data_IF_225908757633
#
_entry.id   IF_225908757633
#
_cell.length_a   1.000
_cell.length_b   1.000
_cell.length_c   1.000
_cell.angle_alpha   90.00
_cell.angle_beta   90.00
_cell.angle_gamma   90.00
#
_symmetry.space_group_name_H-M   'P 1'
#
loop_
_entity.id
_entity.type
_entity.pdbx_description
1 polymer ?
#
# COMPACT_ATOMS: atom_id res chain seq x y z
N UNK A 1 -11.42 30.03 -14.22
CA UNK A 1 -10.49 30.11 -13.09
C UNK A 1 -10.78 29.16 -12.51
N UNK A 2 -10.55 27.83 -12.11
CA UNK A 2 -10.53 27.02 -10.87
C UNK A 2 -9.42 25.74 -11.35
N UNK A 3 -8.71 25.92 -10.71
CA UNK A 3 -7.88 25.00 -10.85
C UNK A 3 -7.58 23.61 -10.09
N UNK A 4 -7.59 22.63 -11.42
CA UNK A 4 -7.82 21.52 -11.09
C UNK A 4 -6.51 20.89 -10.94
N UNK A 5 -5.81 20.48 -9.84
CA UNK A 5 -4.59 19.79 -9.56
C UNK A 5 -4.77 18.88 -10.03
N UNK A 6 -3.36 18.14 -10.22
CA UNK A 6 -2.98 16.92 -11.07
C UNK A 6 -3.21 15.59 -9.92
N UNK A 7 -4.31 15.10 -10.11
CA UNK A 7 -4.56 13.44 -9.36
C UNK A 7 -3.62 12.72 -10.43
N UNK A 8 -2.29 12.12 -9.26
CA UNK A 8 -1.34 11.03 -9.07
C UNK A 8 -1.59 9.97 -9.64
N UNK A 9 -1.02 9.87 -10.86
CA UNK A 9 -1.47 8.48 -11.82
C UNK A 9 -1.00 6.78 -10.77
N UNK A 10 -2.19 6.42 -10.54
CA UNK A 10 -2.36 5.05 -9.65
C UNK A 10 -3.58 4.43 -10.81
N UNK A 11 -3.57 3.11 -11.07
CA UNK A 11 -4.40 2.34 -11.93
C UNK A 11 -4.24 2.38 -13.48
N UNK A 12 -3.38 2.08 -13.80
CA UNK A 12 -3.28 1.47 -15.36
C UNK A 12 -3.92 0.09 -14.88
N UNK A 13 -5.22 -0.21 -14.95
CA UNK A 13 -6.05 -1.15 -15.61
C UNK A 13 -8.01 -1.30 -15.77
N UNK A 14 -8.58 -1.05 -15.85
CA UNK A 14 -10.08 -1.35 -16.30
C UNK A 14 -10.72 -0.05 -16.39
N UNK A 15 -10.92 0.18 -17.26
CA UNK A 15 -12.76 0.44 -17.54
C UNK A 15 -13.25 0.21 -19.08
N UNK A 16 -13.89 -1.09 -19.06
CA UNK A 16 -14.52 -1.69 -20.44
C UNK A 16 -15.75 -0.79 -20.38
N UNK A 17 -15.83 -0.80 -21.87
CA UNK A 17 -17.40 -0.28 -21.96
C UNK A 17 -18.06 -0.26 -23.51
N UNK A 18 -18.70 -1.01 -24.10
CA UNK A 18 -19.42 -1.65 -24.93
C UNK A 18 -19.15 -1.59 -26.59
N UNK A 19 -19.43 -2.83 -26.91
CA UNK A 19 -20.08 -3.34 -28.76
C UNK A 19 -19.23 -2.95 -29.94
N UNK A 20 -19.08 -3.99 -30.43
CA UNK A 20 -19.50 -4.36 -31.99
C UNK A 20 -18.86 -5.40 -32.18
N UNK A 21 -19.59 -6.45 -32.47
CA UNK A 21 -19.97 -7.78 -32.87
C UNK A 21 -18.82 -8.10 -34.49
N UNK A 22 -17.70 -8.84 -34.82
CA UNK A 22 -17.75 -9.32 -36.24
C UNK A 22 -17.05 -10.49 -36.24
N UNK A 23 -17.31 -11.35 -37.04
CA UNK A 23 -16.81 -12.77 -37.01
C UNK A 23 -15.86 -13.11 -38.26
N UNK A 24 -15.10 -14.27 -38.36
CA UNK A 24 -14.72 -15.43 -38.91
C UNK A 24 -12.89 -14.46 -39.18
N UNK A 25 -12.11 -15.58 -39.95
CA UNK A 25 -12.37 -17.12 -40.21
C UNK A 25 -10.54 -17.42 -40.05
N UNK A 26 -10.19 -18.47 -39.71
CA UNK A 26 -8.85 -19.01 -39.24
C UNK A 26 -8.73 -19.61 -40.90
N UNK A 27 -7.05 -19.30 -41.57
CA UNK A 27 -6.30 -19.59 -42.15
C UNK A 27 -5.17 -20.38 -41.63
N UNK A 28 -5.37 -21.85 -42.09
CA UNK A 28 -3.85 -22.60 -42.09
C UNK A 28 -2.73 -22.33 -43.20
N UNK A 29 -1.16 -22.48 -42.71
CA UNK A 29 -0.58 -22.84 -43.35
C UNK A 29 0.48 -22.70 -42.80
N UNK A 30 2.24 -23.23 -43.34
CA UNK A 30 1.90 -24.38 -43.30
C UNK A 30 3.64 -24.78 -42.08
N UNK A 31 3.76 -25.98 -41.93
CA UNK A 31 4.80 -26.33 -40.95
C UNK A 31 6.24 -26.14 -41.46
N UNK A 32 6.65 -25.52 -41.05
CA UNK A 32 8.53 -25.24 -40.73
C UNK A 32 9.29 -25.53 -40.03
N UNK A 33 10.03 -26.21 -39.90
CA UNK A 33 11.08 -27.13 -39.14
C UNK A 33 11.32 -25.58 -37.59
N UNK A 34 10.84 -26.00 -36.76
CA UNK A 34 10.89 -24.89 -35.48
C UNK A 34 12.50 -24.17 -35.27
N UNK A 35 13.40 -23.66 -35.41
CA UNK A 35 14.57 -22.72 -34.82
C UNK A 35 13.87 -23.13 -33.29
N UNK A 36 15.03 -23.44 -32.63
CA UNK A 36 15.40 -23.30 -31.09
C UNK A 36 14.61 -21.75 -30.75
N UNK A 37 14.95 -20.64 -31.30
CA UNK A 37 14.64 -19.47 -30.65
C UNK A 37 13.03 -19.68 -31.09
N UNK A 38 12.71 -20.02 -31.84
CA UNK A 38 10.90 -19.88 -32.19
C UNK A 38 9.98 -20.93 -30.96
N UNK A 39 10.86 -21.59 -31.10
CA UNK A 39 10.06 -23.02 -29.83
C UNK A 39 10.52 -21.71 -28.49
N UNK A 40 11.22 -21.60 -27.80
CA UNK A 40 11.22 -20.16 -26.63
C UNK A 40 10.35 -19.62 -26.96
N UNK A 41 10.18 -19.12 -27.66
CA UNK A 41 9.08 -17.77 -27.85
C UNK A 41 7.68 -18.28 -27.66
N UNK A 42 7.52 -19.25 -28.49
CA UNK A 42 5.92 -20.03 -28.58
C UNK A 42 6.05 -21.00 -26.56
N UNK A 43 6.71 -21.09 -26.01
CA UNK A 43 6.51 -21.76 -24.32
C UNK A 43 6.36 -20.28 -23.91
N UNK A 44 7.24 -19.15 -23.85
CA UNK A 44 7.10 -18.00 -23.44
C UNK A 44 5.40 -17.33 -23.43
N UNK A 45 5.30 -17.31 -24.73
CA UNK A 45 3.62 -16.97 -24.77
C UNK A 45 2.72 -17.79 -24.45
N UNK A 46 2.37 -18.84 -24.14
CA UNK A 46 1.95 -20.22 -24.22
C UNK A 46 1.78 -19.89 -22.19
N UNK A 47 2.78 -19.59 -21.62
CA UNK A 47 2.63 -19.71 -19.75
C UNK A 47 2.57 -18.31 -19.66
N UNK A 48 2.93 -17.15 -20.38
CA UNK A 48 2.27 -16.02 -20.43
C UNK A 48 0.92 -16.00 -20.35
N UNK A 49 0.24 -16.28 -21.33
CA UNK A 49 -1.09 -16.37 -21.35
C UNK A 49 -1.63 -17.18 -20.62
N UNK A 50 -1.43 -18.21 -19.89
CA UNK A 50 -1.63 -19.16 -19.47
C UNK A 50 -1.92 -18.23 -17.81
N UNK A 51 -0.90 -17.81 -17.56
CA UNK A 51 -0.91 -16.81 -16.01
C UNK A 51 -1.77 -15.88 -16.06
N UNK A 52 -2.57 -15.50 -17.19
CA UNK A 52 -3.53 -14.59 -17.33
C UNK A 52 -4.94 -14.89 -16.86
N UNK A 53 -5.30 -16.17 -16.64
CA UNK A 53 -5.94 -16.71 -15.93
C UNK A 53 -6.27 -17.60 -15.03
N UNK A 54 -5.06 -17.33 -14.15
CA UNK A 54 -5.19 -17.54 -12.63
C UNK A 54 -6.31 -17.05 -11.85
N UNK A 55 -6.88 -18.19 -11.02
CA UNK A 55 -8.25 -18.11 -10.66
C UNK A 55 -9.83 -18.19 -11.55
N UNK A 56 -9.41 -18.10 -12.43
CA UNK A 56 -10.48 -18.40 -13.18
C UNK A 56 -11.44 -19.77 -12.96
N UNK A 57 -12.83 -19.53 -13.35
CA UNK A 57 -13.44 -20.59 -12.48
C UNK A 57 -13.40 -20.93 -11.23
N UNK A 58 -12.89 -20.10 -10.39
CA UNK A 58 -12.86 -20.40 -9.00
C UNK A 58 -13.95 -19.02 -8.42
N UNK A 59 -15.00 -19.95 -7.00
CA UNK A 59 -16.02 -19.34 -7.11
C UNK A 59 -15.87 -19.35 -5.24
N UNK A 60 -14.49 -19.45 -4.54
CA UNK A 60 -14.25 -19.52 -3.46
C UNK A 60 -12.65 -19.43 -3.49
N UNK A 61 -11.97 -18.54 -2.36
CA UNK A 61 -10.68 -19.22 -2.95
C UNK A 61 -9.93 -17.59 -1.36
N UNK A 62 -9.31 -17.60 -0.90
CA UNK A 62 -7.60 -16.79 -0.34
C UNK A 62 -6.99 -16.35 -1.48
N UNK A 63 -6.54 -15.18 -1.53
CA UNK A 63 -5.94 -14.47 -2.65
C UNK A 63 -4.85 -13.75 -1.77
N UNK A 64 -3.33 -13.50 -1.38
CA UNK A 64 -2.63 -12.44 -0.84
C UNK A 64 -1.59 -12.37 -1.51
N UNK A 65 -1.48 -10.69 -1.84
CA UNK A 65 -0.02 -10.51 -2.78
C UNK A 65 0.28 -9.20 -2.11
N UNK A 66 1.51 -8.36 -2.89
CA UNK A 66 1.84 -7.29 -2.10
C UNK A 66 2.01 -6.76 -3.24
N UNK A 67 2.02 -5.24 -3.31
CA UNK A 67 2.41 -4.83 -4.50
C UNK A 67 2.77 -3.12 -4.34
N UNK A 68 4.19 -3.52 -4.87
CA UNK A 68 5.13 -2.32 -4.62
C UNK A 68 4.67 -0.70 -5.37
N UNK A 69 4.17 0.34 -4.98
CA UNK A 69 3.35 1.51 -5.87
C UNK A 69 4.43 2.56 -5.33
N UNK A 70 5.37 3.28 -5.89
CA UNK A 70 5.36 4.69 -5.39
C UNK A 70 6.06 4.95 -3.94
N UNK A 71 7.16 3.91 -3.93
CA UNK A 71 8.09 3.29 -2.52
C UNK A 71 7.76 2.45 -1.80
N UNK A 72 6.35 2.25 -1.72
CA UNK A 72 5.68 1.53 -0.10
C UNK A 72 5.24 0.58 -1.11
N UNK A 73 5.07 -0.67 -0.11
CA UNK A 73 4.17 -2.23 -0.45
C UNK A 73 2.75 -2.06 -0.09
N UNK A 74 2.01 -1.98 -0.94
CA UNK A 74 0.37 -2.49 -0.65
C UNK A 74 0.46 -3.87 -0.51
N UNK A 75 -0.39 -4.20 0.71
CA UNK A 75 -0.75 -5.38 0.63
C UNK A 75 -2.29 -5.61 0.46
N UNK A 76 -2.54 -6.68 -0.43
CA UNK A 76 -4.11 -6.86 -1.24
C UNK A 76 -4.58 -8.80 -0.59
N UNK A 77 -5.70 -8.63 0.63
CA UNK A 77 -5.91 -10.00 0.15
C UNK A 77 -7.39 -9.84 -0.04
N UNK A 78 -7.83 -10.94 -1.29
CA UNK A 78 -8.69 -10.84 -1.72
C UNK A 78 -9.38 -12.38 -0.84
N UNK A 79 -10.81 -12.66 -0.20
CA UNK A 79 -11.34 -12.99 -0.05
C UNK A 79 -12.73 -13.24 -0.81
N UNK A 80 -12.91 -14.79 -0.93
CA UNK A 80 -14.07 -15.34 -1.90
C UNK A 80 -14.86 -16.37 -1.33
N UNK A 81 -16.32 -16.67 -1.35
CA UNK A 81 -16.55 -17.80 -1.25
C UNK A 81 -18.07 -17.72 -2.41
N UNK A 82 -18.84 -18.27 -1.99
CA UNK A 82 -20.20 -18.46 -3.37
C UNK A 82 -20.76 -17.38 -3.53
N UNK A 83 -21.28 -16.69 -1.72
CA UNK A 83 -22.15 -15.91 -1.92
C UNK A 83 -21.86 -14.44 -1.87
N UNK A 84 -20.37 -14.24 -1.25
CA UNK A 84 -20.07 -13.09 -0.73
C UNK A 84 -18.11 -12.99 -1.42
N UNK A 85 -17.91 -11.48 -0.93
CA UNK A 85 -16.48 -11.31 -1.27
C UNK A 85 -16.05 -10.45 0.06
N UNK A 86 -14.76 -10.41 0.01
CA UNK A 86 -14.30 -9.24 1.47
C UNK A 86 -12.38 -9.00 0.52
N UNK A 87 -12.43 -7.63 0.76
CA UNK A 87 -11.41 -7.19 -0.05
C UNK A 87 -10.75 -6.06 0.90
N UNK A 88 -9.44 -6.57 1.55
CA UNK A 88 -8.50 -5.78 2.41
C UNK A 88 -7.30 -4.96 1.50
N UNK A 89 -7.36 -3.84 1.52
CA UNK A 89 -6.20 -2.91 1.09
C UNK A 89 -5.66 -2.75 2.27
N UNK A 90 -4.04 -3.09 2.63
CA UNK A 90 -3.53 -2.65 3.70
C UNK A 90 -2.24 -1.53 3.07
N UNK A 91 -1.94 -0.25 3.25
CA UNK A 91 -0.56 0.63 3.19
C UNK A 91 -0.33 0.81 4.56
N UNK A 92 1.00 1.73 4.88
CA UNK A 92 1.37 2.36 5.90
C UNK A 92 0.12 3.26 6.83
N UNK A 93 0.12 3.03 7.73
CA UNK A 93 -0.83 3.49 8.56
C UNK A 93 -2.19 3.76 8.32
N UNK A 94 -2.51 2.72 7.32
CA UNK A 94 -4.24 2.53 7.19
C UNK A 94 -4.47 0.54 6.63
N UNK A 95 -6.11 1.16 6.57
CA UNK A 95 -6.22 -0.40 6.36
C UNK A 95 -7.45 -0.14 6.24
N UNK A 96 -8.46 -0.55 4.71
CA UNK A 96 -9.34 -0.61 4.01
C UNK A 96 -9.89 -2.20 3.74
N UNK A 97 -11.13 -2.48 4.73
CA UNK A 97 -11.75 -3.40 4.15
C UNK A 97 -13.01 -3.33 3.19
N UNK A 98 -13.51 -3.83 2.48
CA UNK A 98 -14.35 -3.75 1.55
C UNK A 98 -15.09 -5.07 1.66
N UNK A 99 -16.42 -5.11 1.88
CA UNK A 99 -17.41 -6.25 2.15
C UNK A 99 -18.64 -5.91 0.97
N UNK A 100 -18.46 -7.20 0.45
CA UNK A 100 -19.72 -7.12 -0.82
C UNK A 100 -20.54 -8.62 -0.64
N UNK A 101 -21.57 -8.88 -0.04
CA UNK A 101 -22.39 -9.23 0.47
C UNK A 101 -24.09 -9.18 -0.37
N UNK A 102 -24.81 -10.25 -0.61
CA UNK A 102 -26.12 -10.45 -0.83
C UNK A 102 -27.06 -8.82 -0.61
N UNK A 103 -26.79 -8.60 0.63
CA UNK A 103 -27.47 -7.85 1.67
C UNK A 103 -26.97 -6.44 1.74
N UNK A 104 -25.64 -6.32 1.45
CA UNK A 104 -24.77 -4.87 1.51
C UNK A 104 -23.56 -5.12 1.05
N UNK A 105 -23.15 -3.57 0.70
CA UNK A 105 -21.99 -3.05 0.67
C UNK A 105 -21.41 -2.24 1.85
N UNK A 106 -20.45 -3.02 2.57
CA UNK A 106 -20.30 -1.98 3.89
C UNK A 106 -18.18 -2.00 3.58
N UNK A 107 -18.03 -0.57 3.69
CA UNK A 107 -16.74 -0.35 3.25
C UNK A 107 -16.03 0.17 5.06
N UNK A 108 -15.23 -0.18 5.60
CA UNK A 108 -14.64 -0.39 6.84
C UNK A 108 -12.77 0.08 7.13
N UNK A 109 -12.61 1.30 7.63
CA UNK A 109 -11.03 2.07 7.48
C UNK A 109 -10.29 2.14 8.79
N UNK A 110 -9.97 1.59 9.08
CA UNK A 110 -8.73 1.83 10.34
C UNK A 110 -7.61 2.37 9.85
N UNK A 111 -7.30 3.42 10.82
CA UNK A 111 -6.07 4.85 10.51
C UNK A 111 -4.97 4.20 11.74
N UNK A 112 -4.17 3.85 11.36
CA UNK A 112 -3.35 3.28 12.67
C UNK A 112 -3.60 2.32 13.22
N UNK A 113 -3.24 2.70 14.74
CA UNK A 113 -4.03 1.66 15.83
C UNK A 113 -5.09 1.52 16.48
N UNK A 114 -6.04 2.68 15.36
CA UNK A 114 -7.74 3.25 15.81
C UNK A 114 -8.41 1.30 15.70
N UNK A 115 -9.50 1.13 16.42
CA UNK A 115 -10.60 0.59 15.65
C UNK A 115 -10.83 1.15 14.56
N UNK A 116 -11.60 -0.10 13.62
CA UNK A 116 -12.31 0.08 12.26
C UNK A 116 -13.26 0.85 12.88
N UNK A 117 -14.04 1.60 11.71
CA UNK A 117 -15.49 2.36 11.67
C UNK A 117 -15.39 2.11 10.24
N UNK A 118 -16.67 1.34 10.74
CA UNK A 118 -17.53 0.70 9.00
C UNK A 118 -18.53 1.87 8.75
N UNK A 119 -19.12 1.30 7.96
CA UNK A 119 -20.31 2.37 6.86
C UNK A 119 -20.34 1.46 5.38
N UNK A 120 -22.17 1.83 5.58
CA UNK A 120 -22.50 0.94 4.28
C UNK A 120 -22.22 2.30 2.90
N UNK A 121 -21.75 1.63 2.26
CA UNK A 121 -21.46 2.37 0.41
C UNK A 121 -22.71 2.52 -0.29
N UNK A 122 -23.82 2.30 0.04
CA UNK A 122 -25.02 2.21 -1.06
C UNK A 122 -25.52 3.90 -1.02
N UNK A 123 -25.43 4.55 -0.28
CA UNK A 123 -26.03 6.15 -0.74
C UNK A 123 -24.64 7.14 -1.10
N UNK A 124 -24.13 6.40 -1.71
CA UNK A 124 -22.92 7.64 -2.08
C UNK A 124 -22.45 6.74 -3.67
N UNK A 125 -22.25 7.98 -4.87
CA UNK A 125 -22.10 7.63 -6.11
C UNK A 125 -20.36 7.78 -6.08
N UNK A 126 -19.33 8.42 -5.22
CA UNK A 126 -18.18 8.48 -4.93
C UNK A 126 -17.89 7.08 -4.33
N UNK A 127 -18.06 6.71 -3.34
CA UNK A 127 -17.74 5.66 -2.79
C UNK A 127 -18.65 4.31 -3.19
N UNK A 128 -19.33 4.46 -4.13
CA UNK A 128 -19.75 3.21 -5.39
C UNK A 128 -18.86 3.23 -6.59
N UNK A 129 -18.57 4.12 -6.87
CA UNK A 129 -17.03 4.30 -7.94
C UNK A 129 -15.78 3.54 -7.36
N UNK A 130 -15.28 4.25 -5.72
CA UNK A 130 -14.10 3.56 -5.23
C UNK A 130 -14.59 1.76 -5.20
N UNK A 131 -16.08 1.61 -4.63
CA UNK A 131 -16.08 -0.12 -4.07
C UNK A 131 -16.32 -0.92 -5.57
N UNK A 132 -16.88 -0.24 -6.51
CA UNK A 132 -16.92 -0.67 -8.20
C UNK A 132 -14.81 -1.03 -8.52
N UNK A 133 -13.98 -0.41 -8.68
CA UNK A 133 -12.49 0.00 -8.56
C UNK A 133 -12.33 -1.66 -7.42
N UNK A 134 -12.67 -1.77 -6.12
CA UNK A 134 -11.89 -2.78 -5.76
C UNK A 134 -12.89 -3.73 -6.15
N UNK A 135 -13.73 -3.97 -5.90
CA UNK A 135 -14.86 -5.33 -7.06
C UNK A 135 -13.51 -5.54 -8.45
N UNK A 136 -13.33 -4.70 -8.78
CA UNK A 136 -12.15 -4.78 -10.23
C UNK A 136 -11.10 -5.96 -9.60
N UNK A 137 -10.35 -5.68 -8.85
CA UNK A 137 -9.39 -6.77 -8.03
C UNK A 137 -9.98 -8.34 -8.24
N UNK A 138 -10.86 -8.52 -7.93
CA UNK A 138 -11.85 -9.96 -7.69
C UNK A 138 -11.06 -10.74 -8.88
N UNK A 139 -11.62 -11.69 -9.16
CA UNK A 139 -11.15 -12.45 -10.53
C UNK A 139 -12.62 -12.68 -10.67
N UNK A 140 -12.49 -12.13 -12.35
CA UNK A 140 -13.23 -12.40 -13.02
C UNK A 140 -13.34 -12.97 -14.20
N UNK A 141 -13.85 -14.23 -14.63
CA UNK A 141 -13.99 -15.09 -15.67
C UNK A 141 -13.91 -14.15 -17.00
N UNK A 142 -14.54 -13.10 -17.61
CA UNK A 142 -15.33 -12.27 -18.42
C UNK A 142 -13.96 -11.61 -18.93
N UNK A 143 -13.20 -10.56 -17.52
CA UNK A 143 -12.46 -9.94 -17.89
C UNK A 143 -10.97 -10.50 -18.10
N UNK A 144 -10.30 -11.79 -17.45
CA UNK A 144 -9.80 -12.42 -17.69
C UNK A 144 -9.31 -13.00 -19.31
N UNK A 145 -10.67 -13.76 -19.77
CA UNK A 145 -10.45 -13.83 -21.29
C UNK A 145 -10.61 -12.64 -22.19
N UNK A 146 -10.94 -11.32 -21.68
CA UNK A 146 -10.55 -9.94 -22.87
C UNK A 146 -9.13 -10.21 -22.42
N UNK A 147 -8.87 -10.09 -21.32
CA UNK A 147 -7.11 -9.65 -21.13
C UNK A 147 -6.29 -10.91 -21.92
N UNK A 148 -6.83 -12.48 -21.96
CA UNK A 148 -5.96 -13.29 -23.08
C UNK A 148 -6.07 -12.86 -24.71
N UNK A 149 -7.28 -12.55 -25.15
CA UNK A 149 -7.45 -11.38 -26.24
C UNK A 149 -7.10 -10.58 -26.60
N UNK A 150 -6.74 -9.74 -26.02
CA UNK A 150 -5.81 -8.42 -25.88
C UNK A 150 -4.62 -8.69 -26.08
N UNK A 151 -4.14 -9.70 -24.91
CA UNK A 151 -2.73 -10.18 -25.04
C UNK A 151 -1.96 -10.97 -26.37
N UNK A 152 -2.86 -11.66 -26.54
CA UNK A 152 -2.69 -12.62 -28.07
C UNK A 152 -2.65 -11.63 -29.15
N UNK A 153 -3.65 -10.82 -29.37
CA UNK A 153 -3.82 -9.52 -30.24
C UNK A 153 -2.49 -8.24 -30.88
N UNK A 154 -2.18 -8.37 -29.40
CA UNK A 154 -0.76 -8.15 -29.09
C UNK A 154 0.43 -8.45 -29.22
N UNK A 155 0.75 -9.94 -29.04
CA UNK A 155 1.60 -10.82 -29.91
C UNK A 155 1.89 -11.15 -30.82
N UNK A 156 0.24 -11.82 -31.44
CA UNK A 156 0.35 -11.54 -33.08
C UNK A 156 0.77 -10.41 -33.76
N UNK A 157 0.55 -9.27 -33.12
CA UNK A 157 1.01 -7.80 -34.34
C UNK A 157 2.67 -7.61 -34.04
N UNK A 158 2.98 -8.39 -32.85
CA UNK A 158 4.42 -7.70 -32.45
C UNK A 158 4.37 -7.06 -32.05
N UNK A 159 3.67 -6.56 -31.09
CA UNK A 159 3.54 -5.21 -30.32
C UNK A 159 3.74 -5.69 -28.91
N UNK A 160 3.37 -6.99 -28.20
CA UNK A 160 4.21 -7.93 -26.93
C UNK A 160 5.01 -8.98 -27.59
N UNK A 161 6.33 -8.84 -27.29
CA UNK A 161 7.42 -9.29 -28.06
C UNK A 161 8.43 -9.97 -26.64
N UNK A 162 8.74 -11.37 -26.48
CA UNK A 162 9.35 -11.94 -25.56
C UNK A 162 10.78 -11.99 -25.61
N UNK A 163 11.47 -11.96 -24.82
CA UNK A 163 13.09 -12.17 -24.95
C UNK A 163 13.62 -13.35 -24.30
N UNK A 164 12.70 -14.26 -24.03
CA UNK A 164 12.71 -15.33 -23.31
C UNK A 164 12.97 -15.99 -21.75
N UNK A 165 13.07 -17.56 -22.16
CA UNK A 165 12.69 -17.81 -20.57
C UNK A 165 13.86 -18.28 -19.46
N UNK A 166 13.89 -18.03 -18.38
CA UNK A 166 14.77 -18.76 -17.29
C UNK A 166 14.40 -19.14 -15.88
N UNK A 167 14.83 -20.38 -15.45
CA UNK A 167 14.03 -20.94 -14.35
C UNK A 167 14.76 -19.91 -13.46
N UNK A 168 14.38 -19.74 -12.11
CA UNK A 168 14.23 -18.98 -11.20
C UNK A 168 14.04 -19.58 -10.11
N UNK A 169 14.14 -18.97 -8.57
CA UNK A 169 14.18 -19.20 -7.35
C UNK A 169 13.15 -18.36 -6.85
N UNK A 170 11.99 -18.96 -6.50
CA UNK A 170 11.69 -17.70 -5.36
C UNK A 170 10.79 -18.34 -4.00
N UNK A 171 10.71 -17.27 -3.11
CA UNK A 171 10.40 -17.65 -2.17
C UNK A 171 9.13 -18.77 -1.61
N UNK A 172 8.36 -18.57 -2.79
CA UNK A 172 7.24 -19.64 -2.52
C UNK A 172 7.50 -21.26 -3.50
N UNK A 173 8.60 -20.83 -4.27
CA UNK A 173 8.84 -22.39 -4.80
C UNK A 173 9.94 -21.77 -6.24
N UNK A 174 9.78 -22.94 -7.07
CA UNK A 174 10.57 -22.72 -8.40
C UNK A 174 9.85 -21.69 -9.16
N UNK A 175 9.99 -21.20 -10.49
CA UNK A 175 9.49 -20.56 -11.05
C UNK A 175 10.08 -20.42 -12.85
N UNK A 176 9.41 -19.55 -13.50
CA UNK A 176 9.90 -19.66 -14.76
C UNK A 176 9.45 -18.34 -15.13
N UNK A 177 10.41 -17.29 -15.38
CA UNK A 177 10.17 -16.19 -15.23
C UNK A 177 10.91 -15.97 -16.52
N UNK A 178 9.36 -15.20 -17.37
CA UNK A 178 9.42 -14.50 -18.53
C UNK A 178 9.19 -13.27 -19.16
N UNK A 179 10.64 -12.43 -19.43
CA UNK A 179 11.02 -11.20 -19.95
C UNK A 179 10.06 -11.30 -21.23
N UNK A 180 9.46 -9.73 -21.03
CA UNK A 180 9.00 -9.61 -22.42
C UNK A 180 8.77 -7.91 -22.62
N UNK A 181 8.36 -7.13 -23.63
CA UNK A 181 8.57 -5.69 -23.96
C UNK A 181 6.95 -5.83 -24.96
N UNK A 182 6.51 -4.44 -24.10
CA UNK A 182 5.22 -4.07 -24.81
C UNK A 182 5.82 -2.65 -25.59
N UNK A 183 5.49 -2.66 -26.91
CA UNK A 183 5.61 -1.57 -27.62
C UNK A 183 4.23 -1.36 -28.57
N UNK A 184 4.17 0.06 -27.85
CA UNK A 184 2.54 0.67 -28.42
C UNK A 184 2.67 1.64 -30.02
N UNK A 185 4.02 1.97 -30.08
CA UNK A 185 4.41 3.19 -31.04
C UNK A 185 3.79 2.97 -32.30
N UNK A 186 3.18 1.41 -32.54
CA UNK A 186 2.79 1.06 -33.74
C UNK A 186 1.48 0.67 -33.99
N UNK A 187 0.27 0.62 -32.84
CA UNK A 187 -0.41 0.66 -32.79
C UNK A 187 -1.53 1.69 -33.87
N UNK A 188 -2.01 1.51 -34.65
CA UNK A 188 -3.13 2.30 -35.19
C UNK A 188 -4.06 2.95 -34.21
N UNK A 189 -4.39 5.17 -34.64
CA UNK A 189 -5.46 5.21 -33.63
C UNK A 189 -7.00 4.60 -33.15
N UNK A 190 -7.36 3.68 -34.03
CA UNK A 190 -8.53 2.62 -33.92
C UNK A 190 -7.86 1.50 -33.01
N UNK A 191 -7.02 0.89 -32.64
CA UNK A 191 -6.15 -0.29 -32.33
C UNK A 191 -5.38 0.64 -30.86
N UNK A 192 -5.03 1.63 -31.00
CA UNK A 192 -5.11 2.52 -29.58
C UNK A 192 -6.31 3.00 -28.64
N UNK A 193 -7.47 2.94 -29.52
CA UNK A 193 -8.84 3.21 -28.97
C UNK A 193 -9.28 2.68 -28.32
N UNK A 194 -9.10 0.66 -28.63
CA UNK A 194 -9.55 -0.22 -27.82
C UNK A 194 -8.61 -0.52 -26.62
N UNK A 195 -7.58 -0.30 -26.66
CA UNK A 195 -6.66 -0.46 -25.30
C UNK A 195 -6.92 0.87 -24.55
N UNK A 196 -7.62 2.01 -24.83
CA UNK A 196 -7.46 3.30 -23.96
C UNK A 196 -6.64 3.71 -24.18
N UNK A 197 -5.20 3.69 -25.09
CA UNK A 197 -4.25 4.43 -25.13
C UNK A 197 -4.26 5.91 -25.61
N UNK A 198 -3.94 6.84 -25.19
CA UNK A 198 -4.28 8.56 -25.09
C UNK A 198 -2.62 8.45 -25.73
N UNK A 199 -2.79 9.87 -26.30
CA UNK A 199 -1.42 10.83 -26.76
C UNK A 199 -0.50 11.18 -25.74
N UNK A 200 -1.25 10.73 -24.50
CA UNK A 200 0.04 10.94 -23.45
C UNK A 200 0.05 9.66 -22.62
N UNK A 201 -0.37 8.35 -22.72
CA UNK A 201 0.18 7.32 -22.27
C UNK A 201 1.79 6.59 -22.65
N UNK A 202 2.05 6.07 -21.49
CA UNK A 202 3.32 5.57 -22.17
C UNK A 202 3.21 4.63 -23.38
N UNK A 203 4.71 4.48 -23.84
CA UNK A 203 4.14 3.54 -25.52
C UNK A 203 5.18 2.27 -25.06
N UNK A 204 6.12 2.80 -24.59
CA UNK A 204 7.14 1.31 -24.11
C UNK A 204 7.12 1.05 -22.74
N UNK A 205 6.75 -0.26 -23.30
CA UNK A 205 6.91 -1.32 -21.36
C UNK A 205 7.78 -2.39 -21.26
N UNK A 206 8.99 -2.26 -20.39
CA UNK A 206 9.27 -3.78 -19.87
C UNK A 206 9.07 -4.91 -18.60
N UNK A 207 9.42 -5.60 -18.87
CA UNK A 207 8.93 -6.48 -17.57
C UNK A 207 9.14 -7.62 -17.85
N UNK A 208 8.62 -8.45 -16.56
CA UNK A 208 8.74 -9.68 -16.30
C UNK A 208 7.86 -10.93 -15.52
N UNK A 209 7.19 -11.67 -15.73
CA UNK A 209 6.63 -12.51 -14.98
C UNK A 209 7.37 -13.78 -14.57
N UNK A 210 7.41 -13.88 -13.38
CA UNK A 210 7.98 -15.74 -12.68
C UNK A 210 6.98 -16.54 -12.51
N UNK A 211 6.48 -17.67 -13.25
CA UNK A 211 5.43 -18.47 -13.19
C UNK A 211 5.57 -19.85 -13.02
N UNK A 212 5.12 -19.97 -11.87
CA UNK A 212 5.26 -21.71 -11.58
C UNK A 212 4.13 -22.48 -12.77
N UNK A 213 5.03 -23.22 -13.32
CA UNK A 213 4.89 -24.05 -14.32
C UNK A 213 3.69 -25.18 -14.30
N UNK A 214 3.41 -25.37 -13.26
CA UNK A 214 2.33 -26.60 -12.91
C UNK A 214 1.06 -25.87 -12.54
N UNK A 215 1.37 -24.79 -11.45
CA UNK A 215 0.10 -24.18 -11.24
C UNK A 215 -0.63 -23.18 -12.39
N UNK A 216 0.44 -22.51 -13.29
CA UNK A 216 0.20 -21.64 -14.19
C UNK A 216 -0.09 -20.21 -13.28
N UNK A 217 0.91 -20.22 -12.04
CA UNK A 217 0.25 -19.33 -11.58
C UNK A 217 1.43 -17.96 -11.41
N UNK A 218 1.60 -16.41 -11.42
CA UNK A 218 2.05 -15.79 -11.50
C UNK A 218 2.93 -15.43 -9.79
N UNK A 219 3.92 -16.12 -9.08
CA UNK A 219 4.56 -15.50 -8.36
C UNK A 219 5.14 -14.21 -7.86
N UNK A 220 5.19 -13.48 -9.17
CA UNK A 220 5.96 -12.48 -9.22
C UNK A 220 5.17 -11.21 -10.65
N UNK A 221 5.06 -10.55 -10.21
CA UNK A 221 5.14 -9.88 -11.87
C UNK A 221 5.75 -8.54 -11.78
N UNK A 222 6.57 -7.67 -12.73
CA UNK A 222 7.65 -6.91 -12.93
C UNK A 222 6.84 -5.87 -13.87
N UNK A 223 7.00 -4.52 -13.84
CA UNK A 223 6.77 -3.30 -14.94
C UNK A 223 7.20 -2.44 -14.50
N UNK A 224 7.77 -2.13 -15.72
CA UNK A 224 8.47 -0.44 -15.54
C UNK A 224 8.45 0.17 -16.64
N UNK A 225 8.16 1.36 -16.95
CA UNK A 225 7.90 2.00 -18.41
C UNK A 225 8.62 3.71 -17.70
N UNK A 226 8.28 4.48 -18.78
CA UNK A 226 8.60 6.30 -18.69
C UNK A 226 7.74 6.75 -18.95
N UNK A 227 7.37 7.48 -17.89
CA UNK A 227 5.83 8.55 -17.95
C UNK A 227 6.54 10.17 -17.59
N UNK A 228 6.72 10.79 -18.80
CA UNK A 228 6.77 12.20 -18.60
C UNK A 228 8.39 12.42 -18.27
N UNK A 229 9.49 11.46 -18.33
CA UNK A 229 10.49 11.36 -18.06
C UNK A 229 11.00 10.90 -17.05
N UNK A 230 10.20 10.36 -16.02
CA UNK A 230 10.37 9.98 -15.06
C UNK A 230 10.08 8.31 -14.92
N UNK A 231 10.63 7.52 -14.43
CA UNK A 231 10.67 6.25 -14.50
C UNK A 231 9.84 5.40 -13.38
N UNK A 232 8.95 4.92 -13.63
CA UNK A 232 8.02 4.24 -12.93
C UNK A 232 7.71 2.51 -13.28
N UNK A 233 7.71 2.07 -11.80
CA UNK A 233 7.48 0.32 -12.05
C UNK A 233 6.17 0.42 -10.99
N UNK A 234 5.96 -0.92 -11.36
CA UNK A 234 5.19 -1.43 -10.29
C UNK A 234 5.74 -3.18 -10.35
N UNK A 235 5.30 -3.67 -8.94
CA UNK A 235 6.32 -5.14 -8.56
C UNK A 235 5.09 -5.70 -7.49
N UNK A 236 4.09 -6.64 -8.21
CA UNK A 236 3.71 -7.60 -7.72
C UNK A 236 4.45 -9.20 -7.32
N UNK A 237 4.11 -8.92 -5.96
CA UNK A 237 4.35 -10.65 -5.48
C UNK A 237 3.81 -11.03 -4.78
N UNK A 238 3.20 -12.59 -5.16
CA UNK A 238 2.33 -13.43 -4.14
C UNK A 238 2.81 -13.83 -3.01
N UNK A 239 2.00 -14.17 -1.89
CA UNK A 239 2.48 -14.15 -0.72
C UNK A 239 1.48 -14.99 -0.34
N UNK A 240 0.43 -15.56 -0.69
CA UNK A 240 -0.19 -16.72 -0.17
C UNK A 240 -1.46 -16.99 -1.32
N UNK A 241 -1.82 -17.96 -1.53
CA UNK A 241 -2.88 -18.41 -3.17
C UNK A 241 -3.57 -19.81 -2.27
N UNK A 242 -4.86 -19.93 -2.08
CA UNK A 242 -5.89 -21.18 -2.31
C UNK A 242 -6.90 -20.88 -2.56
N UNK A 243 -6.92 -21.91 -3.91
CA UNK A 243 -8.40 -21.78 -4.50
C UNK A 243 -9.55 -22.92 -4.01
N UNK A 244 -8.88 -23.75 -2.70
CA UNK A 244 -10.23 -24.43 -2.25
C UNK A 244 -10.68 -24.30 -0.96
N UNK A 245 -10.49 -23.44 -0.82
CA UNK A 245 -10.38 -22.49 0.83
C UNK A 245 -12.13 -21.93 0.84
N UNK A 246 -12.41 -22.09 1.44
CA UNK A 246 -14.31 -21.53 1.97
C UNK A 246 -14.16 -20.47 2.93
N UNK A 247 -13.53 -19.19 2.68
CA UNK A 247 -13.50 -18.14 3.96
C UNK A 247 -14.55 -17.72 4.30
N UNK A 248 -15.02 -17.82 5.54
CA UNK A 248 -15.80 -16.94 6.41
C UNK A 248 -15.73 -15.71 5.83
N UNK A 249 -16.69 -14.68 5.91
CA UNK A 249 -17.00 -13.37 5.35
C UNK A 249 -18.61 -13.01 6.01
N UNK A 250 -18.29 -12.60 7.28
CA UNK A 250 -19.53 -12.46 7.78
C UNK A 250 -19.19 -10.21 7.65
N UNK A 251 -20.47 -9.29 7.53
CA UNK A 251 -20.53 -8.48 8.20
C UNK A 251 -19.81 -7.35 9.31
N UNK A 252 -19.28 -7.10 9.79
CA UNK A 252 -18.68 -6.47 11.10
C UNK A 252 -20.36 -5.84 11.50
N UNK A 253 -19.97 -6.34 13.32
CA UNK A 253 -21.46 -6.03 13.99
C UNK A 253 -21.22 -4.63 14.11
N UNK A 254 -20.60 -3.79 14.25
CA UNK A 254 -20.88 -2.51 14.49
C UNK A 254 -20.20 -1.34 13.39
N UNK A 255 -21.71 -1.14 12.63
CA UNK A 255 -22.05 -0.07 10.85
C UNK A 255 -22.53 0.87 12.10
N UNK A 256 -21.29 1.80 11.70
CA UNK A 256 -21.57 3.38 12.13
C UNK A 256 -22.75 4.22 11.16
N UNK A 257 -23.44 4.65 11.34
CA UNK A 257 -24.47 6.03 10.38
C UNK A 257 -23.52 6.75 9.69
N UNK A 258 -22.59 6.59 9.75
CA UNK A 258 -21.40 8.34 9.24
C UNK A 258 -21.37 7.76 7.68
N UNK A 259 -20.99 8.46 7.12
CA UNK A 259 -20.79 8.28 5.32
C UNK A 259 -19.40 8.00 4.92
N UNK A 260 -19.91 6.69 4.40
CA UNK A 260 -18.39 5.91 3.95
C UNK A 260 -17.80 7.07 3.21
N UNK A 261 -17.65 8.02 2.42
CA UNK A 261 -17.06 9.02 1.97
C UNK A 261 -16.37 10.05 2.40
N UNK A 262 -16.90 10.35 4.02
CA UNK A 262 -15.95 10.96 5.10
C UNK A 262 -15.15 10.03 5.52
N UNK A 263 -15.54 8.81 5.45
CA UNK A 263 -14.53 7.85 6.15
C UNK A 263 -13.16 7.81 5.38
N UNK A 264 -13.35 7.92 4.20
CA UNK A 264 -12.56 7.48 2.68
C UNK A 264 -11.30 8.79 3.05
N UNK A 265 -12.28 10.25 2.97
CA UNK A 265 -11.43 11.92 3.50
C UNK A 265 -10.86 11.65 3.91
N UNK A 266 -11.22 11.13 5.82
CA UNK A 266 -10.38 11.41 6.80
C UNK A 266 -9.28 10.68 6.59
N UNK A 267 -9.40 9.45 6.07
CA UNK A 267 -8.07 8.84 5.80
C UNK A 267 -7.11 8.94 4.90
N UNK A 268 -7.94 9.91 3.67
CA UNK A 268 -6.69 10.43 2.93
C UNK A 268 -6.09 11.81 3.59
N UNK A 269 -6.72 12.56 3.75
CA UNK A 269 -6.17 13.51 4.65
C UNK A 269 -4.85 13.15 5.64
N UNK A 270 -5.39 12.49 6.83
CA UNK A 270 -4.28 11.48 7.73
C UNK A 270 -3.17 11.08 7.43
N UNK A 271 -3.29 10.57 6.04
CA UNK A 271 -2.42 9.38 5.51
C UNK A 271 -1.56 10.17 4.67
N UNK A 272 -2.11 10.92 3.76
CA UNK A 272 -1.20 11.27 2.45
C UNK A 272 0.04 12.19 3.10
N UNK A 273 0.09 12.53 4.10
CA UNK A 273 1.38 13.75 4.51
C UNK A 273 2.47 12.50 5.09
N UNK A 274 1.95 11.70 5.54
CA UNK A 274 2.94 10.26 6.07
C UNK A 274 3.60 9.90 4.59
N UNK A 275 2.63 9.46 3.56
CA UNK A 275 3.19 8.96 2.27
C UNK A 275 3.77 9.78 1.59
N UNK A 276 3.70 10.88 1.98
CA UNK A 276 5.05 11.92 0.91
C UNK A 276 6.17 11.71 1.22
N UNK A 277 6.52 11.18 2.10
CA UNK A 277 7.92 10.79 2.86
C UNK A 277 8.21 9.35 1.68
N UNK A 278 7.37 8.81 1.38
CA UNK A 278 7.80 7.13 0.23
C UNK A 278 8.34 7.96 -1.38
N UNK A 279 7.47 9.36 -1.47
CA UNK A 279 8.37 9.86 -2.60
C UNK A 279 9.49 9.93 -2.79
N UNK A 280 10.49 9.45 -1.71
CA UNK A 280 11.78 10.15 -1.71
C UNK A 280 12.23 8.89 -2.08
N UNK A 281 13.09 9.05 -3.17
CA UNK A 281 13.98 7.63 -3.49
C UNK A 281 15.05 7.00 -2.87
N UNK A 282 15.56 8.12 -2.25
CA UNK A 282 16.81 7.95 -0.93
C UNK A 282 16.85 7.20 0.47
N UNK A 283 16.80 5.83 0.60
CA UNK A 283 16.68 5.23 1.66
C UNK A 283 16.60 5.82 3.08
N UNK A 284 18.06 6.52 2.89
CA UNK A 284 17.96 7.12 4.16
C UNK A 284 17.21 8.48 4.24
N UNK A 285 16.99 9.70 3.53
CA UNK A 285 16.37 10.77 3.28
C UNK A 285 14.71 9.80 3.42
N UNK A 286 13.95 8.97 3.07
CA UNK A 286 12.53 8.21 3.58
C UNK A 286 12.57 8.13 4.77
N UNK A 287 13.18 7.42 5.43
CA UNK A 287 13.74 7.35 7.13
C UNK A 287 13.85 8.36 7.76
N UNK A 288 14.42 9.32 7.49
CA UNK A 288 14.53 10.68 7.85
C UNK A 288 13.17 11.10 7.66
N UNK A 289 12.68 11.70 6.88
CA UNK A 289 11.31 11.93 6.61
C UNK A 289 10.42 11.54 7.64
N UNK A 290 10.02 9.64 7.18
CA UNK A 290 9.51 9.21 8.30
C UNK A 290 9.40 9.54 10.06
N UNK A 291 10.86 9.44 10.45
CA UNK A 291 11.17 9.92 11.94
C UNK A 291 10.58 10.69 12.05
N UNK A 292 11.02 12.37 11.24
CA UNK A 292 10.52 13.86 11.75
C UNK A 292 9.12 13.67 11.83
N UNK A 293 8.44 13.03 10.54
CA UNK A 293 6.93 13.13 10.62
C UNK A 293 6.16 12.62 12.05
N UNK A 294 6.88 11.08 12.27
CA UNK A 294 6.24 10.47 13.23
C UNK A 294 6.61 11.58 14.78
N UNK A 295 7.70 12.01 15.10
CA UNK A 295 7.87 12.68 15.98
C UNK A 295 7.12 14.39 16.47
N UNK A 296 6.99 14.90 14.76
CA UNK A 296 6.11 16.27 14.72
C UNK A 296 4.93 15.71 14.91
N UNK A 297 4.00 14.44 14.52
CA UNK A 297 2.86 14.52 14.69
C UNK A 297 2.48 13.44 15.70
N UNK A 298 3.52 13.20 16.91
CA UNK A 298 3.29 12.35 17.91
C UNK A 298 2.63 11.06 17.59
N UNK A 299 3.02 10.73 16.26
CA UNK A 299 2.39 9.18 15.48
C UNK A 299 3.80 8.08 15.92
N UNK A 300 3.43 7.71 17.13
CA UNK A 300 4.47 6.09 17.34
C UNK A 300 3.97 5.25 16.24
N UNK A 301 2.82 4.99 15.89
CA UNK A 301 2.25 4.10 14.53
C UNK A 301 3.45 4.56 13.16
N UNK A 302 3.89 5.74 13.24
CA UNK A 302 4.82 5.63 11.30
C UNK A 302 6.31 5.31 12.43
N UNK A 303 6.87 5.43 13.82
CA UNK A 303 7.97 4.72 13.78
C UNK A 303 8.31 3.45 13.44
N UNK A 304 7.79 2.42 13.19
CA UNK A 304 7.21 1.07 12.38
C UNK A 304 8.02 1.38 11.11
N UNK A 305 8.07 2.43 10.47
CA UNK A 305 8.31 2.60 8.78
C UNK A 305 9.77 3.63 9.08
N UNK A 306 9.84 3.93 10.10
CA UNK A 306 11.05 4.56 10.17
C UNK A 306 12.70 3.91 9.29
N UNK A 307 12.71 2.86 9.82
CA UNK A 307 13.83 1.98 9.36
C UNK A 307 14.99 2.07 9.71
N UNK A 308 16.11 1.89 9.56
CA UNK A 308 17.31 2.06 10.55
C UNK A 308 16.88 3.61 11.87
N UNK A 309 16.04 4.18 11.81
CA UNK A 309 15.85 5.08 12.55
C UNK A 309 14.46 4.49 13.71
N UNK A 310 14.02 3.19 13.73
CA UNK A 310 12.78 3.08 14.53
C UNK A 310 13.01 3.41 15.62
N UNK A 311 13.73 2.29 16.66
CA UNK A 311 14.16 2.53 17.78
C UNK A 311 14.06 4.22 18.78
N UNK A 312 15.36 4.94 17.78
CA UNK A 312 15.03 5.98 18.24
C UNK A 312 14.27 7.13 17.91
N UNK A 313 12.89 6.39 16.73
CA UNK A 313 11.38 7.10 16.34
C UNK A 313 11.12 6.64 17.81
N UNK A 314 10.54 5.65 18.39
CA UNK A 314 10.01 5.08 19.29
C UNK A 314 10.77 6.36 20.66
N UNK A 315 11.82 5.92 21.40
CA UNK A 315 12.34 6.89 22.54
C UNK A 315 11.76 8.30 22.29
N UNK A 316 12.14 8.78 20.95
CA UNK A 316 11.84 10.45 20.74
C UNK A 316 10.48 11.05 21.07
N UNK A 317 9.20 9.39 20.03
CA UNK A 317 8.26 9.97 19.96
C UNK A 317 7.22 9.80 21.77
N UNK A 318 8.34 9.08 22.46
CA UNK A 318 7.72 8.73 23.93
C UNK A 318 7.78 9.36 25.04
N UNK A 319 9.04 10.15 24.89
CA UNK A 319 9.76 11.71 25.60
C UNK A 319 8.92 12.83 24.82
N UNK A 320 8.69 13.12 23.65
CA UNK A 320 7.17 14.10 23.12
C UNK A 320 6.05 14.16 24.09
N UNK A 321 5.47 12.82 23.79
CA UNK A 321 4.11 12.29 24.48
C UNK A 321 4.40 12.05 25.77
N UNK A 322 5.93 12.00 26.67
CA UNK A 322 5.75 11.63 27.83
C UNK A 322 4.93 10.35 28.30
N UNK A 323 5.15 9.45 27.39
CA UNK A 323 4.32 8.07 27.34
C UNK A 323 5.45 6.98 27.43
N UNK A 324 5.40 6.06 28.56
CA UNK A 324 6.58 5.41 28.66
C UNK A 324 5.58 4.03 28.24
N UNK A 325 4.86 3.74 28.21
CA UNK A 325 3.77 2.76 27.40
C UNK A 325 4.40 2.44 25.82
N UNK A 326 5.43 3.26 25.82
CA UNK A 326 5.98 3.30 24.42
C UNK A 326 7.16 2.34 23.99
N UNK A 327 8.65 2.91 25.10
CA UNK A 327 9.26 2.27 25.47
C UNK A 327 9.76 0.78 25.31
N UNK A 328 8.43 -0.25 25.62
CA UNK A 328 8.02 -1.69 25.41
C UNK A 328 8.62 -1.73 24.08
N UNK A 329 8.18 -0.51 23.13
CA UNK A 329 8.22 -1.38 21.55
C UNK A 329 9.79 -0.90 20.98
N UNK A 330 11.05 -0.23 21.77
CA UNK A 330 12.19 -0.43 21.36
C UNK A 330 12.54 -1.70 21.44
N UNK A 331 13.35 -2.06 20.81
CA UNK A 331 14.12 -3.50 20.15
C UNK A 331 15.60 -3.36 20.78
N UNK A 332 16.46 -2.35 20.59
CA UNK A 332 17.30 -2.17 21.46
C UNK A 332 17.23 -2.24 23.10
N UNK A 333 18.06 -2.68 23.86
CA UNK A 333 17.57 -2.59 25.45
C UNK A 333 18.51 -1.24 25.62
N UNK A 334 19.36 -0.65 24.73
CA UNK A 334 20.35 0.53 25.31
C UNK A 334 19.12 1.75 25.28
N UNK A 335 18.24 1.75 24.05
CA UNK A 335 17.54 2.58 23.65
C UNK A 335 16.77 2.75 24.41
N UNK A 336 16.04 1.47 24.87
CA UNK A 336 14.62 0.92 25.82
C UNK A 336 15.32 1.93 27.33
N UNK A 337 16.57 1.42 27.74
CA UNK A 337 16.18 1.71 29.26
C UNK A 337 16.59 3.60 29.14
N UNK A 338 17.12 3.78 27.99
CA UNK A 338 17.31 5.35 27.70
C UNK A 338 15.83 6.03 27.78
N UNK A 339 14.83 5.52 26.95
CA UNK A 339 13.36 5.91 26.64
C UNK A 339 12.95 5.99 28.73
N UNK A 340 12.88 5.22 29.06
CA UNK A 340 12.41 4.75 29.98
C UNK A 340 12.65 5.88 31.37
N UNK A 341 14.58 6.20 31.41
CA UNK A 341 15.01 7.31 31.84
C UNK A 341 14.56 8.49 31.63
N UNK A 342 14.19 8.78 30.27
CA UNK A 342 14.07 10.36 29.83
C UNK A 342 12.60 10.28 30.58
N UNK A 343 11.62 9.65 30.04
CA UNK A 343 10.22 9.75 30.36
C UNK A 343 10.26 10.09 31.82
N UNK A 344 11.18 8.91 32.75
CA UNK A 344 10.42 8.89 33.94
C UNK A 344 11.06 10.50 34.89
N UNK A 345 12.17 10.94 34.11
CA UNK A 345 12.74 12.74 34.50
C UNK A 345 11.76 13.53 34.15
N UNK A 346 10.81 13.41 33.14
CA UNK A 346 10.02 14.58 32.67
C UNK A 346 8.79 14.17 33.20
N UNK A 347 8.11 13.16 33.50
CA UNK A 347 7.29 12.94 34.52
C UNK A 347 7.47 12.58 35.90
N UNK A 348 8.63 12.95 36.63
CA UNK A 348 8.78 12.52 37.89
C UNK A 348 8.50 11.55 38.25
N UNK A 349 8.19 10.32 37.84
CA UNK A 349 7.76 9.02 37.95
C UNK A 349 9.19 8.15 38.45
N UNK A 350 9.53 7.92 39.38
CA UNK A 350 10.67 7.10 39.96
C UNK A 350 10.08 5.75 39.31
N UNK A 351 8.90 5.02 39.22
CA UNK A 351 8.26 3.96 39.66
C UNK A 351 8.77 2.98 38.12
N UNK A 352 9.19 3.81 37.00
CA UNK A 352 9.73 3.53 35.44
C UNK A 352 10.90 3.21 35.48
N UNK A 353 11.52 3.55 36.67
CA UNK A 353 12.68 3.42 36.98
C UNK A 353 13.33 1.65 36.95
N UNK A 354 12.67 1.13 37.54
CA UNK A 354 12.14 -0.58 37.53
C UNK A 354 12.01 -1.61 36.54
N UNK A 355 11.74 -0.42 35.45
CA UNK A 355 11.63 -1.22 34.17
C UNK A 355 13.03 -1.44 33.19
N UNK A 356 13.95 -0.53 33.46
CA UNK A 356 15.48 -0.61 32.80
C UNK A 356 16.19 -1.88 33.82
N UNK A 357 16.85 -2.53 32.79
CA UNK A 357 17.51 -3.97 33.19
C UNK A 357 18.98 -3.13 33.34
N UNK A 358 19.56 -2.06 32.90
CA UNK A 358 21.26 -1.84 33.44
C UNK A 358 21.08 -1.52 34.40
N UNK A 359 21.62 -1.69 35.45
CA UNK A 359 22.03 -1.09 37.02
C UNK A 359 22.46 -0.17 37.03
N UNK A 360 23.74 0.24 36.23
CA UNK A 360 24.14 1.80 36.02
C UNK A 360 22.89 3.01 35.72
N UNK A 361 22.49 2.95 34.68
CA UNK A 361 21.07 3.09 34.48
C UNK A 361 20.24 3.73 35.34
N UNK A 362 19.85 2.44 36.30
CA UNK A 362 18.48 2.87 37.36
C UNK A 362 19.05 3.66 38.25
N UNK A 363 20.09 3.76 38.71
CA UNK A 363 20.89 4.74 39.32
C UNK A 363 20.31 6.58 38.96
N UNK A 364 20.91 6.54 37.82
CA UNK A 364 20.80 7.82 36.74
C UNK A 364 19.09 7.64 36.90
N UNK A 365 18.47 7.00 36.47
CA UNK A 365 16.74 7.32 36.36
C UNK A 365 16.10 7.86 37.57
N UNK A 366 16.90 6.84 39.06
CA UNK A 366 16.39 7.46 40.61
C UNK A 366 16.94 9.24 40.57
N UNK A 367 17.97 9.55 40.12
CA UNK A 367 18.74 10.68 40.22
C UNK A 367 17.43 12.03 39.38
N UNK A 368 17.26 11.41 38.11
CA UNK A 368 16.86 12.18 37.17
C UNK A 368 15.11 12.68 37.32
N UNK A 369 14.18 11.34 37.64
CA UNK A 369 12.89 11.09 38.20
C UNK A 369 12.81 11.63 39.63
N UNK A 370 13.60 11.91 40.47
CA UNK A 370 13.51 12.72 41.62
C UNK A 370 13.97 13.97 41.53
N UNK A 371 14.80 14.89 41.15
CA UNK A 371 15.59 15.90 41.00
C UNK A 371 13.91 16.78 40.76
N UNK A 372 13.89 18.06 41.39
CA UNK A 372 13.46 19.40 41.66
C UNK A 372 13.82 20.57 40.93
N UNK A 373 14.38 20.60 40.61
CA UNK A 373 15.11 21.49 39.08
C UNK A 373 14.23 21.37 37.74
N UNK A 374 13.77 22.29 37.53
CA UNK A 374 13.43 22.71 36.06
C UNK A 374 14.19 21.87 35.37
N UNK A 375 13.99 20.29 34.80
CA UNK A 375 14.81 19.53 33.87
C UNK A 375 14.70 20.39 32.72
N UNK A 376 15.77 21.16 32.18
CA UNK A 376 16.43 21.72 31.06
C UNK A 376 16.06 20.38 30.10
N UNK A 377 14.98 20.78 28.71
CA UNK A 377 14.19 19.88 28.28
C UNK A 377 15.54 18.74 27.35
N UNK A 378 14.83 17.61 27.32
CA UNK A 378 15.90 16.62 27.21
C UNK A 378 17.14 17.03 26.67
N UNK A 379 18.37 16.18 27.51
CA UNK A 379 19.62 16.21 26.82
C UNK A 379 19.84 15.47 25.29
N UNK A 380 19.77 16.96 24.66
CA UNK A 380 19.38 16.30 23.00
C UNK A 380 20.71 15.57 22.68
N UNK A 381 21.26 14.46 23.21
CA UNK A 381 21.96 13.30 22.59
C UNK A 381 21.61 12.65 21.07
N UNK A 382 20.23 12.66 21.25
CA UNK A 382 19.67 11.85 20.23
C UNK A 382 18.20 13.04 19.05
N UNK A 383 18.08 14.19 19.35
CA UNK A 383 17.53 14.43 18.86
C UNK A 383 17.78 15.91 18.12
N UNK A 384 17.99 15.99 17.01
CA UNK A 384 17.53 17.02 16.01
C UNK A 384 17.69 18.35 16.69
N UNK A 385 18.11 19.51 17.30
CA UNK A 385 17.75 20.74 17.81
C UNK A 385 16.61 21.18 17.25
N UNK A 386 16.49 21.44 16.00
CA UNK A 386 15.52 21.93 15.08
C UNK A 386 14.53 21.06 15.00
N UNK A 387 14.41 19.76 15.15
CA UNK A 387 13.31 18.88 15.27
C UNK A 387 12.10 19.53 17.07
N UNK A 388 12.92 19.51 17.80
CA UNK A 388 12.18 19.81 19.39
C UNK A 388 11.58 21.42 18.74
N UNK A 389 12.64 21.93 18.53
CA UNK A 389 12.09 23.62 18.50
C UNK A 389 10.69 23.54 17.32
N UNK A 390 10.55 23.33 16.54
CA UNK A 390 9.62 22.86 15.83
C UNK A 390 7.94 22.09 16.30
N UNK A 391 8.92 21.13 17.08
CA UNK A 391 7.66 20.28 17.84
C UNK A 391 7.12 21.19 18.97
N UNK A 392 7.67 21.48 19.75
CA UNK A 392 7.53 22.53 20.83
C UNK A 392 6.49 24.01 20.34
N UNK A 393 6.86 24.75 19.29
CA UNK A 393 6.36 25.70 18.46
C UNK A 393 4.96 25.23 17.82
N UNK A 394 4.86 24.12 17.40
CA UNK A 394 3.21 24.30 17.39
C UNK A 394 2.43 23.26 18.17
N UNK A 395 2.97 22.54 19.47
CA UNK A 395 2.12 22.50 20.36
C UNK A 395 1.72 23.98 21.30
N UNK A 396 2.54 25.03 20.95
CA UNK A 396 2.51 26.44 21.48
C UNK A 396 1.18 27.14 20.43
N UNK A 397 1.11 26.54 18.90
CA UNK A 397 0.26 27.18 18.21
C UNK A 397 -0.81 26.39 18.25
N UNK A 398 -1.00 24.80 18.41
CA UNK A 398 -2.05 24.25 18.59
C UNK A 398 -2.88 24.22 19.91
N UNK A 399 -2.15 25.08 21.08
CA UNK A 399 -2.83 25.83 22.58
C UNK A 399 -3.34 26.78 22.40
N UNK A 400 -2.79 27.62 21.39
CA UNK A 400 -3.60 29.34 21.04
C UNK A 400 -4.72 29.09 20.22
N UNK A 401 -5.03 28.19 19.35
CA UNK A 401 -5.66 27.98 18.56
C UNK A 401 -7.14 27.37 19.39
N UNK A 402 -6.98 26.67 19.92
CA UNK A 402 -7.71 26.05 20.98
C UNK A 402 -8.56 26.88 21.53
N UNK A 403 -7.74 27.55 22.79
CA UNK A 403 -7.69 28.79 23.63
C UNK A 403 -8.86 29.75 22.71
N UNK A 404 -8.33 30.27 21.47
CA UNK A 404 -9.19 30.78 20.80
C UNK A 404 -10.47 30.50 20.13
N UNK A 405 -10.79 29.25 19.98
CA UNK A 405 -12.13 28.00 19.69
C UNK A 405 -12.87 28.26 20.91
N UNK A 406 -11.92 28.13 22.34
CA UNK A 406 -12.87 28.21 23.18
C UNK A 406 -13.27 29.68 23.71
N UNK A 407 -12.61 30.50 23.77
CA UNK A 407 -13.02 31.86 23.74
C UNK A 407 -14.25 32.17 23.15
N UNK A 408 -13.93 31.87 21.78
CA UNK A 408 -15.45 31.85 20.57
C UNK A 408 -16.57 31.03 21.33
N UNK A 409 -16.63 30.13 21.51
CA UNK A 409 -17.71 29.22 21.96
C UNK A 409 -18.28 29.48 23.57
N UNK A 410 -17.20 30.24 24.06
CA UNK A 410 -18.13 31.06 25.55
C UNK A 410 -19.22 32.59 25.28
N UNK A 411 -18.50 33.11 24.34
CA UNK A 411 -19.02 34.28 23.71
C UNK A 411 -20.18 33.95 22.58
N UNK A 412 -20.79 33.04 22.27
CA UNK A 412 -21.75 32.57 21.43
C UNK A 412 -22.82 32.01 22.48
N UNK A 413 -22.59 32.02 23.88
CA UNK A 413 -23.76 31.35 24.98
C UNK A 413 -24.21 32.28 26.11
N UNK A 414 -23.95 33.68 25.82
CA UNK A 414 -24.29 34.74 26.32
C UNK A 414 -24.91 35.80 25.55
#
# INVERSE_FOLDING_TARGET
MTNKGITIIGIFLVAIFLIFVFSKTSTTKPVVEANATANVNSEAKDLYLSALLTGKGKDSYSYLYGEDRNGYTVRVTLLKNKENSKIVEEIPLSRRTAYFTNNATVLCIKIRESDDVCAYAENDTYVQDYTNRLKGLLFDDKKMLESVEDSSFLVERGFLTFKGIEEADNPLGKCTKINFNIDYSKLTIEEANKFGIGAGSPIFFSGYYCVDKNKKEPYEKYFNYTFRGLPVYTHFKLISSDFETEPEINLPSNISTRLASTLIVEEEEQVSEFLRCYKKIDVKERESCIYTHAIYNKEVDACKYAGSKTDLCFLNVAVVKKDADICPRITSADYKDDCYIEVAGLTKNQTLCSAIANQEKIDKCNEVATSTGEVKTPTTRYVDSDVIGIANYNETKEREEKEKLVDKLIYEEE
#
